data_IF_543984250617
#
_entry.id   IF_543984250617
#
_cell.length_a   1.000
_cell.length_b   1.000
_cell.length_c   1.000
_cell.angle_alpha   90.00
_cell.angle_beta   90.00
_cell.angle_gamma   90.00
#
_symmetry.space_group_name_H-M   'P 1'
#
loop_
_entity.id
_entity.type
_entity.pdbx_description
1 polymer ?
#
# COMPACT_ATOMS: atom_id res chain seq x y z
N UNK A 1 22.07 -12.54 -1.96
CA UNK A 1 23.48 -12.03 -1.95
C UNK A 1 24.47 -12.96 -0.76
N UNK A 2 24.76 -14.46 -1.19
CA UNK A 2 25.66 -15.06 -0.41
C UNK A 2 26.89 -14.67 0.27
N UNK A 3 27.53 -13.92 0.31
CA UNK A 3 28.83 -13.37 0.85
C UNK A 3 28.43 -12.47 1.64
N UNK A 4 28.83 -12.05 3.38
CA UNK A 4 28.67 -11.44 4.20
C UNK A 4 29.24 -9.85 3.86
N UNK A 5 29.87 -9.44 3.08
CA UNK A 5 30.75 -8.48 2.55
C UNK A 5 29.79 -7.79 1.45
N UNK A 6 29.45 -8.59 0.95
CA UNK A 6 28.24 -7.78 -0.42
C UNK A 6 27.34 -7.64 0.64
N UNK A 7 26.50 -8.07 1.33
CA UNK A 7 25.49 -7.64 2.11
C UNK A 7 25.78 -6.69 2.95
N UNK A 8 26.92 -6.33 4.08
CA UNK A 8 27.39 -5.07 4.18
C UNK A 8 27.11 -3.70 3.37
N UNK A 9 27.92 -4.54 2.61
CA UNK A 9 28.18 -3.05 1.12
C UNK A 9 26.81 -2.43 0.66
N UNK A 10 26.19 -3.71 0.44
CA UNK A 10 24.53 -3.31 -0.26
C UNK A 10 23.52 -2.78 1.03
N UNK A 11 23.96 -3.09 2.26
CA UNK A 11 23.23 -2.80 3.34
C UNK A 11 23.68 -1.05 3.85
N UNK A 12 24.72 -1.00 3.59
CA UNK A 12 25.44 0.37 4.06
C UNK A 12 24.63 1.14 3.30
N UNK A 13 25.13 1.02 1.65
CA UNK A 13 24.74 1.90 0.31
C UNK A 13 23.36 1.78 0.30
N UNK A 14 21.92 1.22 0.84
CA UNK A 14 20.99 1.50 0.70
C UNK A 14 20.15 2.18 1.88
N UNK A 15 21.24 1.85 3.38
CA UNK A 15 20.76 3.34 4.60
C UNK A 15 21.04 4.48 3.74
N UNK A 16 22.16 4.45 3.52
CA UNK A 16 22.88 6.20 3.16
C UNK A 16 22.00 6.79 2.19
N UNK A 17 21.03 6.17 1.36
CA UNK A 17 20.53 7.03 0.20
C UNK A 17 19.27 6.24 0.03
N UNK A 18 18.57 5.11 -0.24
CA UNK A 18 17.51 4.73 -0.85
C UNK A 18 16.22 4.78 0.71
N UNK A 19 16.99 4.15 1.52
CA UNK A 19 15.94 4.24 2.92
C UNK A 19 15.03 5.85 3.42
N UNK A 20 16.53 6.77 3.29
CA UNK A 20 16.44 8.27 3.09
C UNK A 20 15.26 8.60 2.49
N UNK A 21 15.27 8.26 1.47
CA UNK A 21 14.25 8.50 0.44
C UNK A 21 13.02 7.92 0.98
N UNK A 22 13.20 7.28 0.62
CA UNK A 22 12.03 6.63 1.42
C UNK A 22 10.81 6.82 3.03
N UNK A 23 11.87 7.29 3.09
CA UNK A 23 11.29 7.56 5.16
C UNK A 23 10.95 8.91 4.82
N UNK A 24 11.67 10.00 3.73
CA UNK A 24 11.03 11.13 3.45
C UNK A 24 9.80 11.15 2.51
N UNK A 25 9.72 10.11 1.66
CA UNK A 25 8.23 9.81 0.93
C UNK A 25 7.09 9.34 1.90
N UNK A 26 7.44 8.34 2.65
CA UNK A 26 6.43 7.75 3.65
C UNK A 26 5.36 9.23 4.26
N UNK A 27 6.38 9.86 5.30
CA UNK A 27 6.14 11.00 5.41
C UNK A 27 5.89 12.44 5.17
N UNK A 28 6.34 12.48 3.77
CA UNK A 28 5.37 13.48 3.06
C UNK A 28 4.07 13.33 2.72
N UNK A 29 4.05 11.50 2.31
CA UNK A 29 2.52 11.29 1.81
C UNK A 29 1.49 10.87 3.08
N UNK A 30 2.14 11.15 4.43
CA UNK A 30 1.42 10.82 5.75
C UNK A 30 1.02 9.18 5.87
N UNK A 31 1.76 8.24 5.08
CA UNK A 31 1.83 7.02 4.93
C UNK A 31 1.48 6.75 6.93
N UNK A 32 2.81 7.40 7.26
CA UNK A 32 3.15 7.43 8.24
C UNK A 32 3.02 8.83 9.22
N UNK A 33 1.87 9.15 9.85
CA UNK A 33 1.57 7.89 11.01
C UNK A 33 -0.08 7.26 10.59
N UNK A 34 -0.61 7.43 9.39
CA UNK A 34 -1.95 7.56 9.46
C UNK A 34 -2.13 5.72 9.00
N UNK A 35 -1.09 5.53 8.42
CA UNK A 35 -1.44 3.40 8.36
C UNK A 35 -0.96 3.04 9.40
N UNK A 36 0.35 3.16 9.63
CA UNK A 36 1.31 2.85 10.84
C UNK A 36 1.74 3.99 11.90
N UNK A 37 1.98 4.08 12.96
CA UNK A 37 2.31 4.93 13.40
C UNK A 37 3.88 5.35 13.88
N UNK A 38 4.49 4.65 13.22
CA UNK A 38 6.10 4.25 12.86
C UNK A 38 6.27 3.52 12.15
N UNK A 39 7.71 3.57 11.47
CA UNK A 39 8.23 2.44 10.88
C UNK A 39 9.70 2.81 10.61
N UNK A 40 10.61 1.66 11.02
CA UNK A 40 12.15 1.61 10.76
C UNK A 40 12.31 0.67 9.18
N UNK A 41 12.67 1.09 8.63
CA UNK A 41 12.21 0.31 7.85
C UNK A 41 14.20 -0.18 7.71
N UNK A 42 14.37 -1.89 7.55
CA UNK A 42 15.22 -2.52 7.77
C UNK A 42 15.29 -3.71 6.32
N UNK A 43 14.14 -3.99 5.69
CA UNK A 43 14.52 -4.64 4.26
C UNK A 43 14.26 -3.69 3.73
N UNK A 44 14.83 -3.62 2.00
CA UNK A 44 14.78 -2.95 0.64
C UNK A 44 13.57 -3.73 0.37
N UNK A 45 12.43 -2.77 -0.30
CA UNK A 45 10.98 -3.24 -0.98
C UNK A 45 11.24 -2.63 -2.13
N UNK A 46 11.21 -2.97 -3.25
CA UNK A 46 11.50 -2.56 -5.11
C UNK A 46 9.99 -3.37 -5.68
N UNK A 47 9.35 -2.00 -6.07
CA UNK A 47 7.83 -2.78 -6.53
C UNK A 47 7.90 -2.52 -7.89
N UNK A 48 7.12 -3.52 -8.59
CA UNK A 48 6.90 -3.55 -10.17
C UNK A 48 5.72 -4.19 -10.84
N UNK A 49 5.76 -3.60 -11.37
CA UNK A 49 4.48 -4.02 -12.63
C UNK A 49 4.86 -4.65 -13.86
N UNK A 50 4.94 -6.05 -14.03
CA UNK A 50 5.52 -6.83 -15.45
C UNK A 50 7.27 -6.41 -15.34
N UNK A 51 7.45 -5.33 -16.51
CA UNK A 51 8.77 -4.90 -16.34
C UNK A 51 9.11 -3.80 -15.93
N UNK A 52 8.22 -2.91 -15.33
CA UNK A 52 8.30 -1.49 -14.52
C UNK A 52 8.28 -1.92 -13.54
N UNK A 53 9.44 -0.74 -12.87
CA UNK A 53 9.75 -0.48 -11.62
C UNK A 53 9.40 0.80 -10.97
N UNK A 54 8.58 0.39 -10.00
CA UNK A 54 8.01 2.07 -9.43
C UNK A 54 8.89 2.38 -8.57
N UNK A 55 8.83 3.50 -8.84
CA UNK A 55 9.58 4.63 -7.50
C UNK A 55 8.49 4.43 -6.38
N UNK A 56 9.42 4.91 -5.31
CA UNK A 56 8.14 5.25 -3.93
C UNK A 56 7.32 6.35 -4.19
N UNK A 57 5.76 6.73 -4.44
CA UNK A 57 5.15 7.66 -4.62
C UNK A 57 4.62 7.83 -5.87
N UNK A 58 5.54 7.37 -6.65
CA UNK A 58 5.18 7.48 -8.72
C UNK A 58 3.29 6.97 -8.72
N UNK A 59 2.82 7.72 -10.02
CA UNK A 59 1.57 7.10 -10.24
C UNK A 59 1.91 6.29 -11.19
N UNK A 60 1.03 5.29 -10.98
CA UNK A 60 0.52 4.07 -11.78
C UNK A 60 -0.84 3.82 -12.20
N UNK A 61 -0.83 4.20 -13.58
CA UNK A 61 -2.38 3.27 -14.20
C UNK A 61 -3.06 2.44 -13.98
N UNK A 62 -4.31 2.36 -13.22
CA UNK A 62 -5.37 1.86 -13.04
C UNK A 62 -5.09 -0.32 -14.29
N UNK A 63 -5.26 0.04 -15.80
CA UNK A 63 -4.75 -0.80 -16.27
C UNK A 63 -3.28 -1.54 -16.18
N UNK A 64 -2.41 -0.84 -15.69
CA UNK A 64 -0.99 -1.70 -15.35
C UNK A 64 -1.20 -2.01 -14.20
N UNK A 65 -2.24 -1.35 -12.66
CA UNK A 65 -2.35 -2.00 -11.62
C UNK A 65 -3.41 -3.23 -11.42
N UNK A 66 -3.76 -3.38 -12.80
CA UNK A 66 -4.86 -5.02 -12.90
C UNK A 66 -4.29 -6.02 -12.50
N UNK A 67 -3.01 -6.03 -13.15
CA UNK A 67 -2.37 -7.31 -12.76
C UNK A 67 -1.89 -6.92 -11.24
N UNK A 68 -1.57 -8.29 -10.83
CA UNK A 68 -0.65 -8.09 -9.18
C UNK A 68 0.98 -8.01 -9.48
N UNK A 69 1.59 -7.14 -8.49
CA UNK A 69 2.23 -6.66 -8.85
C UNK A 69 3.92 -7.97 -8.51
N UNK A 70 4.93 -7.59 -8.68
CA UNK A 70 6.19 -8.12 -8.29
C UNK A 70 6.34 -7.21 -7.09
N UNK A 71 7.32 -7.91 -5.95
CA UNK A 71 8.04 -7.38 -5.17
C UNK A 71 9.61 -7.89 -4.94
N UNK A 72 10.40 -6.86 -4.79
CA UNK A 72 11.96 -7.42 -4.26
C UNK A 72 12.21 -6.79 -3.41
N UNK A 73 12.09 -8.11 -2.44
CA UNK A 73 12.69 -8.09 -1.19
C UNK A 73 13.81 -8.39 -0.32
N UNK A 74 14.55 -7.69 -0.12
CA UNK A 74 16.06 -7.59 0.03
C UNK A 74 16.23 -7.46 1.81
N UNK A 75 16.91 -8.74 2.63
CA UNK A 75 17.26 -8.52 3.43
C UNK A 75 18.35 -8.77 3.49
N UNK A 76 19.29 -8.03 4.65
CA UNK A 76 20.74 -7.83 4.57
C UNK A 76 21.06 -9.10 5.79
N UNK A 77 20.25 -9.27 6.61
CA UNK A 77 21.13 -10.18 7.60
C UNK A 77 20.69 -11.45 7.27
N UNK A 78 21.53 -12.79 7.67
CA UNK A 78 21.57 -14.08 7.30
C UNK A 78 20.26 -14.25 7.73
N UNK A 79 19.94 -15.30 7.33
CA UNK A 79 18.88 -16.39 7.58
C UNK A 79 17.52 -16.63 6.66
N UNK A 80 16.97 -17.27 6.85
CA UNK A 80 15.56 -17.39 6.44
C UNK A 80 14.54 -16.49 7.32
N UNK A 81 13.64 -16.12 6.51
CA UNK A 81 12.76 -15.26 7.12
C UNK A 81 10.72 -15.42 7.18
N UNK A 82 10.08 -15.74 7.30
CA UNK A 82 8.86 -15.58 7.20
C UNK A 82 8.47 -13.86 7.20
N UNK A 83 7.33 -13.31 6.47
CA UNK A 83 7.06 -12.28 6.34
C UNK A 83 5.38 -13.08 5.83
N UNK A 84 4.77 -11.26 6.19
CA UNK A 84 3.82 -10.90 5.76
C UNK A 84 3.32 -9.94 4.76
N UNK A 85 2.46 -9.84 3.66
CA UNK A 85 3.14 -8.48 2.85
C UNK A 85 1.31 -8.23 2.77
N UNK A 86 1.24 -7.43 3.03
CA UNK A 86 0.01 -6.18 3.21
C UNK A 86 0.06 -4.66 2.05
N UNK A 87 -0.86 -4.89 1.63
CA UNK A 87 -1.11 -3.68 0.78
C UNK A 87 -1.94 -2.74 1.57
N UNK A 88 -2.53 -1.95 1.75
CA UNK A 88 -3.42 -1.15 1.86
C UNK A 88 -3.75 0.37 1.69
N UNK A 89 -4.93 0.60 0.96
CA UNK A 89 -5.15 2.18 0.56
C UNK A 89 -5.98 3.18 1.88
N UNK A 90 -5.88 4.04 2.12
CA UNK A 90 -6.56 4.43 3.60
C UNK A 90 -7.39 5.63 3.03
N UNK A 91 -7.64 5.93 1.45
CA UNK A 91 -8.28 7.27 1.40
C UNK A 91 -9.39 6.72 0.70
N UNK A 92 -9.99 5.30 1.11
CA UNK A 92 -11.29 5.11 0.60
C UNK A 92 -12.53 5.78 1.03
N UNK A 93 -13.20 6.66 -0.27
CA UNK A 93 -13.76 8.00 0.47
C UNK A 93 -15.51 7.13 0.69
N UNK A 94 -15.99 7.73 2.23
CA UNK A 94 -16.74 7.07 2.60
C UNK A 94 -18.27 8.41 3.25
N UNK A 95 -18.57 8.36 2.65
CA UNK A 95 -19.81 9.55 2.94
C UNK A 95 -20.74 9.31 3.77
N UNK A 96 -20.91 8.31 4.51
CA UNK A 96 -21.48 8.40 5.69
C UNK A 96 -20.95 8.24 7.22
N UNK A 97 -19.79 8.74 7.37
CA UNK A 97 -18.74 8.75 8.22
C UNK A 97 -17.98 10.44 7.91
N UNK A 98 -18.56 11.01 6.81
CA UNK A 98 -17.74 12.23 6.19
C UNK A 98 -16.62 11.77 6.21
N UNK A 99 -15.55 11.46 5.91
CA UNK A 99 -14.53 10.96 6.07
C UNK A 99 -13.92 9.86 5.04
N UNK A 100 -12.76 9.24 5.57
CA UNK A 100 -11.90 8.17 4.82
C UNK A 100 -11.74 6.51 5.07
N UNK A 101 -12.16 5.42 4.54
CA UNK A 101 -11.75 4.30 5.51
C UNK A 101 -10.87 3.87 4.64
N UNK A 102 -10.00 2.69 5.46
CA UNK A 102 -9.27 1.96 4.83
C UNK A 102 -9.81 0.69 4.30
N UNK A 103 -8.30 0.43 3.35
CA UNK A 103 -9.47 -0.79 2.68
C UNK A 103 -7.90 -1.27 1.95
N UNK A 104 -8.27 -3.08 2.34
CA UNK A 104 -6.81 -4.19 2.30
C UNK A 104 -7.08 -4.65 0.33
N UNK A 105 -6.57 -4.33 -0.45
CA UNK A 105 -5.82 -4.57 -1.66
C UNK A 105 -5.60 -5.76 -1.70
N UNK A 106 -4.39 -6.06 -0.81
CA UNK A 106 -3.68 -7.68 -1.09
C UNK A 106 -3.04 -7.88 0.71
N UNK A 107 -3.44 -9.20 0.87
CA UNK A 107 -2.59 -9.51 2.69
C UNK A 107 -2.60 -11.35 1.85
N UNK A 108 -1.21 -11.45 2.08
CA UNK A 108 -0.64 -12.90 2.50
C UNK A 108 0.42 -13.25 2.99
N UNK A 109 0.62 -14.04 3.91
CA UNK A 109 1.26 -14.36 5.31
C UNK A 109 2.20 -15.57 4.49
N UNK A 110 3.06 -15.82 6.07
CA UNK A 110 4.17 -16.98 5.75
C UNK A 110 4.81 -17.33 4.53
N UNK A 111 5.30 -15.96 3.86
CA UNK A 111 6.16 -16.14 2.65
C UNK A 111 7.60 -15.93 3.27
N UNK A 112 8.16 -17.39 2.81
CA UNK A 112 9.48 -17.16 2.93
C UNK A 112 10.46 -16.52 2.09
N UNK A 113 11.16 -15.23 2.46
CA UNK A 113 12.29 -14.34 2.20
C UNK A 113 14.30 -14.72 2.99
N UNK A 114 14.55 -14.65 1.88
CA UNK A 114 15.77 -15.12 2.47
C UNK A 114 16.76 -13.74 1.76
N UNK A 115 18.07 -13.74 1.90
CA UNK A 115 19.05 -13.07 1.04
C UNK A 115 19.47 -12.95 -0.38
N UNK A 116 19.25 -14.40 -0.77
CA UNK A 116 19.33 -15.57 -1.80
C UNK A 116 17.65 -15.21 -2.46
N UNK A 117 17.02 -15.27 -1.91
CA UNK A 117 15.73 -15.35 -2.80
C UNK A 117 14.80 -14.23 -2.15
N UNK A 118 14.65 -13.31 -3.50
CA UNK A 118 14.26 -12.01 -2.81
C UNK A 118 13.29 -11.44 -3.49
N UNK A 119 12.78 -11.97 -4.90
CA UNK A 119 11.78 -11.98 -5.37
C UNK A 119 10.22 -12.81 -5.28
N UNK A 120 9.35 -12.07 -5.22
CA UNK A 120 8.20 -12.57 -4.48
C UNK A 120 7.21 -12.07 -5.69
N UNK A 121 6.58 -12.69 -6.87
CA UNK A 121 5.36 -12.68 -7.35
C UNK A 121 4.14 -12.80 -6.55
N UNK A 122 3.30 -11.26 -6.67
CA UNK A 122 2.12 -11.76 -6.09
C UNK A 122 1.01 -12.65 -7.07
N UNK A 123 1.01 -12.75 -7.89
CA UNK A 123 0.37 -13.19 -8.90
C UNK A 123 0.71 -14.91 -8.80
N UNK A 124 1.79 -15.46 -8.70
CA UNK A 124 2.09 -17.11 -8.22
C UNK A 124 1.61 -16.95 -6.40
N UNK A 125 1.81 -16.16 -5.78
CA UNK A 125 1.04 -16.29 -4.17
C UNK A 125 -0.40 -16.04 -4.40
N UNK A 126 -0.96 -15.46 -5.47
CA UNK A 126 -2.10 -16.17 -5.36
C UNK A 126 -2.90 -17.41 -5.70
N UNK A 127 -2.24 -18.06 -6.20
CA UNK A 127 -2.34 -19.64 -6.92
C UNK A 127 -2.45 -20.48 -5.62
N UNK A 128 -1.57 -19.69 -4.45
CA UNK A 128 -1.09 -20.64 -3.06
C UNK A 128 -2.07 -20.41 -1.53
N UNK A 129 -1.88 -21.09 -1.18
CA UNK A 129 -2.91 -21.39 0.55
C UNK A 129 -2.18 -19.77 1.29
N UNK A 130 -1.28 -19.40 0.87
CA UNK A 130 -0.49 -18.19 1.48
C UNK A 130 -1.59 -17.09 1.90
N UNK A 131 -2.45 -17.13 0.86
CA UNK A 131 -3.42 -15.57 0.34
C UNK A 131 -4.25 -15.40 1.32
N UNK A 132 -4.42 -14.70 2.23
CA UNK A 132 -5.68 -14.24 3.15
C UNK A 132 -6.76 -13.41 2.33
N UNK A 133 -6.15 -12.52 1.74
CA UNK A 133 -7.40 -11.22 0.45
C UNK A 133 -6.52 -11.32 -0.55
N UNK A 134 -7.24 -11.96 -1.63
CA UNK A 134 -6.65 -12.15 -2.67
C UNK A 134 -6.30 -10.81 -3.65
N UNK A 135 -5.64 -10.35 -4.45
CA UNK A 135 -5.90 -9.20 -5.40
C UNK A 135 -6.49 -8.43 -5.94
N UNK A 136 -6.76 -6.91 -5.34
CA UNK A 136 -7.67 -6.06 -5.33
C UNK A 136 -7.21 -5.04 -6.87
N UNK A 137 -7.31 -4.68 -7.93
CA UNK A 137 -6.72 -3.76 -8.24
C UNK A 137 -6.54 -2.11 -7.84
N UNK A 138 -5.56 -1.87 -7.93
CA UNK A 138 -5.82 -0.23 -7.25
C UNK A 138 -6.49 0.87 -8.30
N UNK A 139 -7.51 1.51 -7.26
CA UNK A 139 -8.33 2.54 -8.20
C UNK A 139 -9.15 3.42 -7.32
N UNK A 140 -9.18 4.54 -8.10
CA UNK A 140 -9.67 6.10 -7.39
C UNK A 140 -10.88 5.88 -8.25
N UNK A 141 -12.15 6.44 -7.21
CA UNK A 141 -13.49 7.11 -7.72
C UNK A 141 -13.13 8.60 -8.77
N UNK A 142 -13.84 8.73 -9.75
CA UNK A 142 -14.23 9.80 -10.18
C UNK A 142 -14.30 11.40 -9.42
N UNK A 143 -13.81 11.74 -9.31
CA UNK A 143 -13.75 13.25 -8.22
C UNK A 143 -13.33 13.33 -7.22
N UNK A 144 -12.44 12.08 -7.29
CA UNK A 144 -11.44 11.87 -5.54
C UNK A 144 -10.12 12.62 -6.01
N UNK A 145 -9.63 12.60 -5.42
CA UNK A 145 -8.15 13.59 -5.51
C UNK A 145 -7.25 12.29 -5.78
N UNK A 146 -6.59 11.37 -5.32
CA UNK A 146 -5.69 10.15 -5.10
C UNK A 146 -5.66 9.03 -4.15
N UNK A 147 -5.64 8.51 -4.52
CA UNK A 147 -5.35 6.96 -3.31
C UNK A 147 -3.81 7.02 -3.07
N UNK A 148 -3.22 6.32 -2.13
CA UNK A 148 -2.15 6.06 -1.55
C UNK A 148 -2.05 4.34 -1.48
N UNK A 149 -1.76 3.65 -2.15
CA UNK A 149 -1.53 2.49 -2.21
C UNK A 149 -0.04 2.12 -1.02
N UNK A 150 -0.37 1.93 0.31
CA UNK A 150 0.73 1.51 0.62
C UNK A 150 1.14 0.08 1.11
N UNK A 151 2.34 0.03 0.69
CA UNK A 151 2.58 -1.34 0.50
C UNK A 151 3.63 -2.15 1.97
N UNK A 152 3.71 -3.19 2.62
CA UNK A 152 4.34 -3.36 4.15
C UNK A 152 5.06 -4.66 4.25
N UNK A 153 6.28 -4.74 4.20
CA UNK A 153 6.45 -6.41 4.49
C UNK A 153 6.40 -6.39 6.12
N UNK A 154 5.87 -7.54 6.50
CA UNK A 154 5.62 -7.46 7.85
C UNK A 154 6.48 -8.46 8.46
N UNK A 155 7.79 -8.66 9.51
CA UNK A 155 8.00 -10.12 9.64
C UNK A 155 7.66 -11.03 10.65
N UNK A 156 7.25 -12.13 10.77
CA UNK A 156 6.57 -12.79 11.93
C UNK A 156 7.34 -13.07 12.18
N UNK A 157 7.41 -12.87 13.96
CA UNK A 157 8.06 -12.94 15.17
C UNK A 157 7.58 -14.05 15.86
N UNK A 158 6.52 -14.16 15.84
CA UNK A 158 6.00 -15.59 16.64
C UNK A 158 5.23 -16.56 15.61
N UNK A 159 6.16 -16.67 14.65
CA UNK A 159 6.02 -17.94 14.03
C UNK A 159 4.93 -18.01 12.72
N UNK A 160 3.93 -19.14 12.23
CA UNK A 160 3.32 -18.93 11.05
C UNK A 160 2.16 -18.14 11.56
N UNK A 161 1.56 -17.51 10.57
CA UNK A 161 0.51 -16.91 10.84
C UNK A 161 -0.92 -18.04 10.49
N UNK A 162 -1.84 -18.53 10.96
CA UNK A 162 -3.16 -19.44 10.22
C UNK A 162 -3.70 -18.31 9.59
N UNK A 163 -3.51 -19.03 8.26
CA UNK A 163 -3.78 -18.24 6.71
C UNK A 163 -5.69 -18.72 6.69
N UNK A 164 -6.04 -19.78 7.50
CA UNK A 164 -7.95 -20.43 7.14
C UNK A 164 -8.25 -19.32 8.00
N UNK A 165 -7.69 -19.15 9.17
CA UNK A 165 -8.89 -18.54 10.21
C UNK A 165 -8.83 -17.00 10.06
N UNK A 166 -7.52 -16.54 9.29
CA UNK A 166 -7.60 -15.41 8.76
C UNK A 166 -8.66 -14.75 7.63
N UNK A 167 -8.82 -15.87 6.77
CA UNK A 167 -9.95 -15.54 5.80
C UNK A 167 -11.19 -15.58 6.23
N UNK A 168 -11.48 -16.01 6.92
CA UNK A 168 -12.90 -15.69 7.77
C UNK A 168 -12.95 -14.60 8.70
N UNK A 169 -11.80 -14.12 8.94
CA UNK A 169 -11.98 -13.03 10.13
C UNK A 169 -11.67 -11.52 9.40
N UNK A 170 -10.36 -11.25 7.89
CA UNK A 170 -9.95 -10.17 8.17
C UNK A 170 -10.99 -9.64 6.83
N UNK A 171 -11.79 -9.02 6.62
CA UNK A 171 -12.35 -8.23 5.26
C UNK A 171 -11.76 -7.06 4.78
N UNK A 172 -12.19 -6.43 3.59
CA UNK A 172 -11.03 -5.73 2.93
C UNK A 172 -11.40 -4.35 3.28
N UNK A 173 -12.87 -4.11 3.75
CA UNK A 173 -13.04 -3.23 4.03
C UNK A 173 -13.09 -3.02 5.49
N UNK A 174 -12.43 -1.41 5.82
CA UNK A 174 -12.00 -1.18 7.42
C UNK A 174 -11.23 -1.96 8.05
N UNK A 175 -10.30 -2.33 7.03
CA UNK A 175 -8.92 -3.26 7.46
C UNK A 175 -8.01 -2.61 8.29
N UNK A 176 -7.72 -2.21 9.20
CA UNK A 176 -6.81 -1.58 10.08
C UNK A 176 -5.99 -2.23 10.38
N UNK A 177 -4.56 -1.75 9.85
CA UNK A 177 -3.20 -2.42 9.37
C UNK A 177 -2.69 -2.27 10.89
N UNK A 178 -3.17 -1.31 11.60
CA UNK A 178 -2.02 -1.30 13.13
C UNK A 178 -2.69 -2.03 14.10
N UNK A 179 -4.06 -2.55 14.17
CA UNK A 179 -4.63 -3.96 14.96
C UNK A 179 -4.04 -4.77 14.27
N UNK A 180 -4.17 -5.11 12.86
CA UNK A 180 -3.76 -6.58 12.72
C UNK A 180 -2.09 -6.64 13.17
N UNK A 181 -1.43 -5.83 12.98
CA UNK A 181 0.35 -5.81 13.54
C UNK A 181 0.28 -6.26 14.58
N UNK A 182 -0.74 -5.54 16.07
CA UNK A 182 -0.23 -5.19 16.95
C UNK A 182 -0.93 -6.82 17.56
N UNK A 183 -1.97 -7.45 16.67
CA UNK A 183 -2.82 -9.14 17.32
C UNK A 183 -1.61 -10.15 17.39
N UNK A 184 -1.33 -9.86 15.83
CA UNK A 184 -0.16 -11.03 15.24
C UNK A 184 1.04 -11.02 16.10
N UNK A 185 1.15 -10.09 16.45
CA UNK A 185 3.16 -9.50 16.84
C UNK A 185 3.61 -9.15 15.92
N UNK A 186 3.46 -8.72 14.79
CA UNK A 186 3.99 -8.54 13.34
C UNK A 186 5.11 -7.15 13.77
N UNK A 187 6.30 -7.19 13.24
CA UNK A 187 6.95 -6.41 13.19
C UNK A 187 7.07 -5.68 11.54
N UNK A 188 6.98 -4.69 11.31
CA UNK A 188 7.53 -3.93 10.21
C UNK A 188 8.72 -3.59 10.09
N UNK A 189 9.02 -4.45 8.92
CA UNK A 189 10.32 -4.01 8.21
C UNK A 189 10.56 -3.60 7.17
N UNK A 190 9.91 -3.90 6.15
CA UNK A 190 9.54 -2.90 4.84
C UNK A 190 8.85 -2.43 4.50
N UNK A 191 8.99 -1.12 3.53
CA UNK A 191 8.13 -0.34 3.15
C UNK A 191 7.94 0.17 1.92
N UNK A 192 7.15 0.18 0.73
CA UNK A 192 7.12 0.98 -0.77
C UNK A 192 5.80 1.89 -0.18
N UNK A 193 5.27 2.45 -1.66
CA UNK A 193 4.10 2.82 -1.76
C UNK A 193 4.13 3.28 -3.14
N UNK A 194 2.83 3.57 -3.80
CA UNK A 194 2.45 4.16 -5.21
C UNK A 194 1.08 4.84 -4.85
N UNK A 195 0.84 5.58 -5.90
CA UNK A 195 -0.42 6.36 -5.91
C UNK A 195 -1.30 5.81 -7.21
N UNK A 196 -2.82 5.66 -6.99
CA UNK A 196 -3.48 5.80 -8.20
C UNK A 196 -4.63 6.98 -7.98
N UNK A 197 -4.65 7.70 -9.29
CA UNK A 197 -5.69 8.25 -9.51
C UNK A 197 -6.75 8.00 -10.72
N UNK A 198 -7.32 8.69 -10.45
CA UNK A 198 -8.87 8.08 -11.85
C UNK A 198 -8.09 8.58 -12.84
N UNK A 199 -8.20 7.30 -14.03
CA UNK A 199 -7.72 7.64 -15.31
C UNK A 199 -9.19 6.72 -16.06
N UNK A 200 -8.94 7.28 -17.71
CA UNK A 200 -10.23 6.11 -18.53
C UNK A 200 -10.32 5.20 -18.27
N UNK A 201 -8.97 4.30 -17.44
CA UNK A 201 -9.25 2.78 -17.48
C UNK A 201 -9.57 2.47 -16.29
N UNK A 202 -9.76 3.01 -15.21
CA UNK A 202 -10.41 2.78 -14.14
C UNK A 202 -11.50 2.23 -14.50
N UNK A 203 -12.66 2.51 -15.08
CA UNK A 203 -13.85 2.02 -14.90
C UNK A 203 -14.42 0.97 -15.71
N UNK A 204 -13.24 0.67 -16.66
CA UNK A 204 -13.47 -0.61 -17.63
C UNK A 204 -12.12 -1.44 -16.21
N UNK A 205 -11.52 -1.57 -15.31
CA UNK A 205 -11.08 -2.16 -14.16
C UNK A 205 -11.87 -2.73 -13.12
N UNK A 206 -12.53 -1.69 -12.59
CA UNK A 206 -13.76 -1.58 -11.82
C UNK A 206 -14.76 -2.57 -12.10
N UNK A 207 -14.99 -2.71 -13.65
CA UNK A 207 -15.94 -3.34 -13.63
C UNK A 207 -15.42 -4.79 -13.75
N UNK A 208 -14.51 -4.92 -14.71
CA UNK A 208 -13.72 -6.49 -14.56
C UNK A 208 -13.51 -7.27 -13.27
N UNK A 209 -12.96 -6.05 -12.96
CA UNK A 209 -12.83 -7.06 -10.87
C UNK A 209 -13.91 -6.96 -10.16
N UNK A 210 -15.39 -6.46 -10.53
CA UNK A 210 -16.60 -6.46 -9.95
C UNK A 210 -16.85 -5.73 -8.96
N UNK A 211 -16.01 -4.65 -9.04
CA UNK A 211 -15.71 -3.75 -8.03
C UNK A 211 -17.13 -2.48 -7.89
N UNK A 212 -18.25 -1.98 -6.85
CA UNK A 212 -18.87 -1.42 -7.76
C UNK A 212 -18.92 -0.06 -7.52
N UNK A 213 -19.63 0.80 -7.97
CA UNK A 213 -19.54 2.48 -8.08
C UNK A 213 -18.47 2.72 -9.31
N UNK A 214 -18.49 1.98 -10.51
CA UNK A 214 -17.40 2.29 -11.44
C UNK A 214 -18.17 3.43 -11.82
N UNK A 215 -19.74 3.73 -11.74
CA UNK A 215 -20.06 5.23 -12.48
C UNK A 215 -20.22 6.13 -11.63
N UNK A 216 -19.65 6.20 -10.40
CA UNK A 216 -20.20 7.40 -9.22
C UNK A 216 -18.99 8.23 -9.37
N UNK A 217 -19.50 9.87 -9.34
CA UNK A 217 -18.51 10.59 -9.37
C UNK A 217 -18.87 11.29 -8.30
N UNK A 218 -17.87 11.92 -7.99
CA UNK A 218 -17.83 12.95 -6.62
C UNK A 218 -17.69 14.16 -7.28
N UNK A 219 -18.65 15.03 -7.08
CA UNK A 219 -19.01 16.33 -7.63
C UNK A 219 -18.76 17.74 -6.63
N UNK A 220 -17.82 18.07 -6.74
CA UNK A 220 -17.49 19.77 -5.61
C UNK A 220 -19.04 20.18 -5.86
N UNK A 221 -19.64 20.47 -4.23
CA UNK A 221 -20.55 21.50 -4.38
C UNK A 221 -20.53 22.74 -4.98
N UNK A 222 -21.13 22.99 -5.65
CA UNK A 222 -21.15 24.51 -6.07
C UNK A 222 -20.96 25.65 -4.38
N UNK A 223 -20.05 26.61 -4.57
CA UNK A 223 -20.37 27.52 -2.97
C UNK A 223 -21.52 28.75 -4.17
N UNK A 224 -22.61 28.68 -3.51
CA UNK A 224 -23.13 29.50 -4.18
C UNK A 224 -22.61 30.77 -4.09
N UNK A 225 -22.39 31.96 -4.70
CA UNK A 225 -22.16 33.35 -4.90
C UNK A 225 -22.94 34.44 -3.67
N UNK A 226 -22.19 34.60 -2.79
CA UNK A 226 -22.71 35.58 -2.05
C UNK A 226 -23.89 36.64 -2.64
N UNK A 227 -24.88 36.85 -1.86
CA UNK A 227 -26.12 37.51 -2.26
C UNK A 227 -25.87 39.17 -2.26
N UNK A 228 -24.41 39.60 -2.16
CA UNK A 228 -24.14 40.94 -2.41
C UNK A 228 -22.93 40.80 -2.74
N UNK A 229 -22.26 41.91 -3.45
CA UNK A 229 -20.98 42.06 -3.72
C UNK A 229 -20.41 42.53 -3.01
N UNK A 230 -19.37 42.16 -2.51
CA UNK A 230 -17.99 42.58 -1.11
C UNK A 230 -17.51 44.10 -1.65
N UNK A 231 -17.65 45.14 -0.82
CA UNK A 231 -17.33 45.87 -1.30
C UNK A 231 -15.55 46.39 -0.82
N UNK A 232 -15.08 46.80 -1.47
CA UNK A 232 -13.40 46.51 -1.34
C UNK A 232 -12.90 48.07 -0.01
N UNK A 233 -12.19 47.63 0.27
CA UNK A 233 -11.72 48.01 1.84
C UNK A 233 -13.26 48.21 3.10
N UNK A 234 -13.92 47.52 3.08
CA UNK A 234 -15.38 47.39 4.10
C UNK A 234 -14.82 46.66 5.16
N UNK A 235 -15.53 46.52 6.47
CA UNK A 235 -14.82 45.59 7.35
C UNK A 235 -16.50 45.39 7.61
N UNK A 236 -16.58 44.09 7.18
CA UNK A 236 -17.74 43.31 7.53
C UNK A 236 -17.51 42.69 8.87
N UNK A 237 -18.55 43.01 10.00
CA UNK A 237 -18.74 42.82 11.25
C UNK A 237 -20.09 41.37 11.49
#
# INVERSE_FOLDING_TARGET
MNKPIYRYLADRQWREYKRKLLVQRITQMDVVPDVLPAIDPTVSVDLAFGRRNVQPGEFVDSRVSEIPASLEIQPYTKGERLVTIAIVNPDVPNVSKDGFDYRCHFLASNIKVSPTQTSVSLKALSQQSQVILPWLPAYTQKGAPYSRMSVFVLEQTGGEVDVVAGRERYQRQGFILRSFVDKLRLKPVGANLYRSQYDEGTAGVMQRAGIPGHNVEFKRMKVEPLPYKKIPGSRYR
#
